data_IF_993290442849
#
_entry.id   IF_993290442849
#
_cell.length_a   1.000
_cell.length_b   1.000
_cell.length_c   1.000
_cell.angle_alpha   90.00
_cell.angle_beta   90.00
_cell.angle_gamma   90.00
#
_symmetry.space_group_name_H-M   'P 1'
#
loop_
_entity.id
_entity.type
_entity.pdbx_description
1 polymer ?
#
# COMPACT_ATOMS: atom_id res chain seq x y z
N UNK A 1 -4.58 -11.16 6.03
CA UNK A 1 -3.86 -10.03 6.61
C UNK A 1 -3.20 -10.82 7.89
N UNK A 2 -1.48 -10.87 7.24
CA UNK A 2 -0.80 -11.09 7.99
C UNK A 2 -0.40 -9.81 8.81
N UNK A 3 0.44 -9.92 10.19
CA UNK A 3 0.59 -8.58 11.03
C UNK A 3 1.18 -7.67 10.34
N UNK A 4 2.62 -7.91 9.60
CA UNK A 4 3.10 -7.02 8.56
C UNK A 4 1.82 -6.43 7.68
N UNK A 5 1.22 -6.70 7.24
CA UNK A 5 -0.18 -6.04 6.04
C UNK A 5 -1.23 -5.34 7.54
N UNK A 6 -1.03 -5.83 8.33
CA UNK A 6 -1.90 -4.89 9.05
C UNK A 6 -1.19 -4.14 9.49
N UNK A 7 0.22 -3.60 10.14
CA UNK A 7 0.89 -2.53 10.44
C UNK A 7 1.18 -1.71 9.01
N UNK A 8 1.33 -2.28 7.55
CA UNK A 8 0.62 -1.10 6.60
C UNK A 8 -0.24 -0.35 6.58
N UNK A 9 -1.33 -1.26 6.90
CA UNK A 9 -2.43 -0.60 6.96
C UNK A 9 -2.86 0.62 7.99
N UNK A 10 -1.97 0.32 9.44
CA UNK A 10 -2.01 1.44 10.29
C UNK A 10 -1.44 2.56 9.90
N UNK A 11 -0.63 2.40 8.85
CA UNK A 11 -0.05 3.64 8.12
C UNK A 11 -0.87 4.30 7.31
N UNK A 12 -2.15 3.69 6.77
CA UNK A 12 -2.28 4.28 5.74
C UNK A 12 -4.17 4.68 5.61
N UNK A 13 -3.93 5.13 7.04
CA UNK A 13 -5.11 6.35 7.37
C UNK A 13 -5.24 7.73 6.01
N UNK A 14 -4.37 7.50 5.69
CA UNK A 14 -3.86 8.63 5.13
C UNK A 14 -2.65 8.48 3.73
N UNK A 15 -2.79 9.44 2.58
CA UNK A 15 -1.91 9.00 1.62
C UNK A 15 -0.88 9.01 2.15
N UNK A 16 0.17 8.12 2.08
CA UNK A 16 1.17 7.87 2.04
C UNK A 16 2.32 7.15 1.02
N UNK A 17 3.19 8.07 0.74
CA UNK A 17 4.75 7.52 0.12
C UNK A 17 5.18 6.14 -0.08
N UNK A 18 5.34 5.77 -1.07
CA UNK A 18 6.19 4.31 -0.78
C UNK A 18 7.59 4.22 0.05
N UNK A 19 8.55 5.85 -0.25
CA UNK A 19 9.20 6.05 0.56
C UNK A 19 9.34 6.57 2.25
N UNK A 20 8.23 7.14 2.71
CA UNK A 20 7.37 7.39 3.81
C UNK A 20 7.37 6.02 4.52
N UNK A 21 6.32 4.85 3.65
CA UNK A 21 6.28 3.76 4.53
C UNK A 21 7.09 2.93 4.42
N UNK A 22 8.23 2.89 3.82
CA UNK A 22 9.61 2.03 4.06
C UNK A 22 10.26 2.63 5.83
N UNK A 23 10.09 3.96 5.67
CA UNK A 23 10.66 4.51 7.42
C UNK A 23 9.91 4.38 8.25
N UNK A 24 8.30 4.44 8.14
CA UNK A 24 7.62 4.45 9.27
C UNK A 24 7.86 2.50 9.56
N UNK A 25 7.23 1.78 8.86
CA UNK A 25 7.24 0.33 9.24
C UNK A 25 8.50 -0.28 8.88
N UNK A 26 9.61 0.49 8.84
CA UNK A 26 10.86 -0.27 8.64
C UNK A 26 11.52 -1.63 8.16
N UNK A 27 10.08 -1.50 7.03
CA UNK A 27 10.53 -3.23 6.20
C UNK A 27 12.04 -2.80 4.95
N UNK A 28 12.16 -3.68 4.52
CA UNK A 28 12.73 -3.83 3.41
C UNK A 28 12.46 -3.04 2.55
N UNK A 29 12.43 -2.69 0.97
CA UNK A 29 11.83 -2.01 0.05
C UNK A 29 11.35 -3.01 -0.65
N UNK A 30 11.88 -4.24 -0.18
CA UNK A 30 11.47 -5.23 -1.40
C UNK A 30 10.58 -6.05 -0.51
N UNK A 31 10.49 -6.07 0.98
CA UNK A 31 9.24 -6.86 1.81
C UNK A 31 8.54 -5.87 1.47
N UNK A 32 8.09 -4.56 1.63
CA UNK A 32 7.23 -3.53 1.43
C UNK A 32 6.78 -3.61 0.02
N UNK A 33 7.09 -3.81 -0.78
CA UNK A 33 6.41 -4.53 -2.23
C UNK A 33 5.77 -5.32 -2.63
N UNK A 34 6.59 -6.61 -1.56
CA UNK A 34 5.47 -7.41 -1.89
C UNK A 34 3.91 -7.71 -0.88
N UNK A 35 4.25 -6.78 0.29
CA UNK A 35 2.89 -6.77 0.79
C UNK A 35 2.05 -6.10 0.23
N UNK A 36 2.49 -5.02 -0.14
CA UNK A 36 1.85 -3.71 -1.01
C UNK A 36 1.16 -4.43 -2.19
N UNK A 37 1.66 -5.82 -3.08
CA UNK A 37 1.22 -6.46 -3.92
C UNK A 37 -0.06 -6.90 -3.99
N UNK A 38 0.46 -7.90 -2.14
CA UNK A 38 -0.70 -8.79 -2.00
C UNK A 38 -1.81 -7.83 -1.13
N UNK A 39 -1.25 -6.42 -0.77
CA UNK A 39 -2.76 -5.73 0.08
C UNK A 39 -3.75 -5.39 -1.75
N UNK A 40 -2.98 -4.95 -2.63
CA UNK A 40 -3.43 -4.29 -3.95
C UNK A 40 -4.44 -5.38 -4.33
N UNK A 41 -3.83 -6.50 -4.51
CA UNK A 41 -4.52 -7.35 -5.20
C UNK A 41 -5.88 -7.99 -4.82
N UNK A 42 -5.96 -7.71 -3.29
CA UNK A 42 -7.66 -8.17 -2.54
C UNK A 42 -7.98 -6.56 -2.33
N UNK A 43 -7.99 -5.89 -2.98
CA UNK A 43 -8.75 -4.09 -2.95
C UNK A 43 -8.34 -4.18 -1.65
N UNK A 44 -7.67 -3.94 -0.80
CA UNK A 44 -7.36 -3.08 0.67
C UNK A 44 -6.67 -2.04 0.25
N UNK A 45 -6.05 -1.83 -0.33
CA UNK A 45 -5.74 -0.47 -0.60
C UNK A 45 -5.67 0.02 -1.95
N UNK A 46 -5.33 1.62 -2.47
CA UNK A 46 -5.53 1.93 -3.70
C UNK A 46 -4.12 2.58 -3.60
N UNK A 47 -3.48 2.66 -4.76
CA UNK A 47 -2.32 2.98 -5.57
C UNK A 47 -2.40 4.28 -6.01
N UNK A 48 -1.48 5.61 -6.25
CA UNK A 48 -1.24 6.64 -6.92
C UNK A 48 -0.29 6.82 -7.68
N UNK A 49 -0.32 7.48 -8.57
CA UNK A 49 1.03 8.37 -9.26
C UNK A 49 0.27 8.67 -10.66
N UNK A 50 1.22 10.22 -10.98
CA UNK A 50 2.50 10.44 -10.35
C UNK A 50 2.55 11.03 -9.21
N UNK A 51 0.76 11.70 -8.66
CA UNK A 51 1.14 12.66 -7.82
C UNK A 51 -0.21 11.99 -6.78
N UNK A 52 -0.18 12.25 -5.13
CA UNK A 52 -1.66 11.81 -4.52
C UNK A 52 -2.71 12.04 -5.04
N UNK A 53 -3.09 12.56 -6.17
CA UNK A 53 -4.34 12.77 -6.04
C UNK A 53 -4.78 12.04 -7.82
N UNK A 54 -3.33 11.56 -7.92
CA UNK A 54 -4.00 10.46 -9.68
C UNK A 54 -4.42 8.99 -9.17
N UNK A 55 -5.21 8.19 -9.31
CA UNK A 55 -5.26 6.90 -8.34
C UNK A 55 -5.33 6.40 -10.01
N UNK A 56 -4.43 4.49 -9.58
CA UNK A 56 -4.08 4.28 -10.67
C UNK A 56 -4.55 2.55 -10.10
N UNK A 57 -4.54 2.31 -11.60
CA UNK A 57 -5.25 1.13 -11.54
C UNK A 57 -4.50 -0.12 -11.05
N UNK A 58 -4.48 -1.28 -10.26
CA UNK A 58 -3.09 -1.92 -9.56
C UNK A 58 -3.19 -2.60 -11.21
N UNK A 59 -1.91 -2.94 -11.64
CA UNK A 59 -1.71 -3.96 -12.85
C UNK A 59 -0.06 -4.98 -12.47
N UNK A 60 -0.25 -5.99 -12.36
CA UNK A 60 0.67 -6.56 -11.58
C UNK A 60 2.25 -6.71 -13.07
N UNK A 61 1.90 -6.45 -13.96
CA UNK A 61 2.81 -6.20 -15.11
C UNK A 61 3.67 -4.87 -14.97
N UNK A 62 2.67 -4.05 -14.64
CA UNK A 62 3.57 -2.51 -14.73
C UNK A 62 4.02 -2.14 -12.84
N UNK A 63 3.36 -3.02 -12.27
CA UNK A 63 3.42 -1.93 -10.85
C UNK A 63 4.84 -2.64 -10.31
N UNK A 64 5.58 -2.87 -10.78
CA UNK A 64 7.40 -3.26 -9.90
C UNK A 64 8.10 -2.14 -10.66
N UNK A 65 8.08 -1.56 -11.87
CA UNK A 65 8.30 -0.35 -12.42
C UNK A 65 7.75 1.06 -11.91
N UNK A 66 7.11 1.31 -11.39
CA UNK A 66 6.48 2.89 -10.28
C UNK A 66 6.16 2.79 -9.00
N UNK A 67 6.49 1.84 -8.43
CA UNK A 67 5.71 1.07 -7.17
C UNK A 67 6.61 2.18 -6.08
N UNK A 68 7.89 2.44 -6.37
CA UNK A 68 8.69 3.02 -5.50
C UNK A 68 8.31 4.59 -5.42
N UNK A 69 7.63 5.02 -6.86
CA UNK A 69 7.42 6.60 -6.81
C UNK A 69 5.59 6.73 -6.41
N UNK A 70 5.41 5.80 -6.04
CA UNK A 70 3.72 5.39 -6.05
C UNK A 70 3.45 6.12 -4.69
N UNK A 71 2.21 6.53 -4.45
CA UNK A 71 1.63 6.47 -3.03
C UNK A 71 0.47 5.59 -3.11
N UNK A 72 -0.07 5.57 -1.59
CA UNK A 72 -1.38 4.67 -1.12
C UNK A 72 -1.85 4.83 -0.32
N UNK A 73 -3.30 4.48 -0.51
CA UNK A 73 -4.33 4.84 0.91
C UNK A 73 -5.09 3.57 1.00
N UNK A 74 -5.79 3.18 2.44
CA UNK A 74 -6.07 2.19 2.48
C UNK A 74 -7.71 2.24 2.16
N UNK A 75 -8.30 1.31 1.44
CA UNK A 75 -9.50 1.08 1.54
C UNK A 75 -10.27 1.41 2.64
N UNK A 76 -12.10 1.68 1.64
CA UNK A 76 -12.61 1.19 3.00
C UNK A 76 -12.80 -0.51 3.59
N UNK A 77 -12.59 -1.22 2.54
CA UNK A 77 -12.60 -3.19 2.88
C UNK A 77 -10.95 -3.23 4.01
N UNK A 78 -10.06 -2.10 3.41
CA UNK A 78 -9.09 -2.41 4.03
C UNK A 78 -8.88 -1.76 5.58
N UNK A 79 -9.69 -0.74 5.63
CA UNK A 79 -9.87 -0.24 6.96
C UNK A 79 -10.88 -1.01 7.53
N UNK A 80 -11.94 -1.83 6.89
CA UNK A 80 -12.71 -2.52 8.12
C UNK A 80 -12.54 -4.15 8.59
N UNK A 81 -11.25 -4.40 7.56
CA UNK A 81 -10.69 -5.78 8.05
C UNK A 81 -9.90 -5.78 8.97
N UNK A 82 -8.49 -4.39 8.83
CA UNK A 82 -7.78 -3.66 9.83
C UNK A 82 -8.52 -3.62 10.95
N UNK A 83 -10.07 -3.28 11.39
CA UNK A 83 -10.68 -2.63 12.23
C UNK A 83 -11.48 -3.99 13.06
N UNK A 84 -11.29 -5.21 12.36
CA UNK A 84 -12.20 -6.12 13.04
C UNK A 84 -11.08 -7.47 13.26
N UNK A 85 -10.21 -7.45 13.02
CA UNK A 85 -9.03 -7.96 13.63
C UNK A 85 -8.87 -8.24 14.82
#
# INVERSE_FOLDING_TARGET
>A
MTDTEFDILDELYFVCSFSDLVTKTRLAPAELERNLRNLLAQDLIRSFWPDPDTELAYEESSFGAIVRDSFFLASKEGLLQHNTR
#
